data_IF_156510574351
#
_entry.id   IF_156510574351
#
_cell.length_a   1.000
_cell.length_b   1.000
_cell.length_c   1.000
_cell.angle_alpha   90.00
_cell.angle_beta   90.00
_cell.angle_gamma   90.00
#
_symmetry.space_group_name_H-M   'P 1'
#
loop_
_entity.id
_entity.type
_entity.pdbx_description
1 polymer ?
#
# COMPACT_ATOMS: atom_id res chain seq x y z
N UNK A 1 -55.52 41.96 -42.30
CA UNK A 1 -55.44 40.49 -41.72
C UNK A 1 -54.11 40.66 -41.40
N UNK A 2 -53.41 40.36 -40.34
CA UNK A 2 -52.18 40.24 -39.88
C UNK A 2 -52.12 38.56 -39.05
N UNK A 3 -51.83 37.67 -39.51
CA UNK A 3 -51.50 36.78 -39.06
C UNK A 3 -49.86 36.72 -37.63
N UNK A 4 -50.29 36.89 -36.91
CA UNK A 4 -49.11 36.98 -35.64
C UNK A 4 -48.76 35.14 -35.23
N UNK A 5 -47.74 34.71 -35.47
CA UNK A 5 -47.11 33.44 -35.14
C UNK A 5 -46.49 33.49 -33.74
N UNK A 6 -46.65 32.92 -32.66
CA UNK A 6 -45.70 32.83 -31.81
C UNK A 6 -45.05 32.14 -31.34
N UNK A 7 -43.46 32.52 -31.81
CA UNK A 7 -42.38 31.59 -31.18
C UNK A 7 -42.38 30.94 -29.84
N UNK A 8 -41.97 30.07 -29.72
CA UNK A 8 -41.93 29.64 -28.23
C UNK A 8 -40.67 29.02 -28.21
N UNK A 9 -40.46 29.83 -26.25
CA UNK A 9 -39.21 29.83 -25.57
C UNK A 9 -39.01 28.62 -24.74
N UNK A 10 -38.25 27.52 -25.06
CA UNK A 10 -37.88 26.09 -24.62
C UNK A 10 -36.75 25.86 -25.20
N UNK A 11 -35.64 26.39 -24.92
CA UNK A 11 -34.33 25.45 -24.77
C UNK A 11 -33.47 26.20 -23.83
N UNK A 12 -33.81 26.82 -22.72
CA UNK A 12 -32.96 27.26 -22.23
C UNK A 12 -32.59 26.34 -20.75
N UNK A 13 -33.70 25.41 -20.26
CA UNK A 13 -33.43 24.68 -19.20
C UNK A 13 -32.79 23.74 -18.93
N UNK A 14 -32.59 22.99 -20.17
CA UNK A 14 -31.85 21.48 -20.63
C UNK A 14 -30.20 21.40 -20.14
N UNK A 15 -29.92 22.83 -20.05
CA UNK A 15 -28.23 22.62 -20.43
C UNK A 15 -27.76 22.96 -18.98
N UNK A 16 -28.47 23.87 -18.06
CA UNK A 16 -27.98 24.04 -16.83
C UNK A 16 -27.88 22.67 -15.75
N UNK A 17 -28.97 21.76 -16.31
CA UNK A 17 -29.06 20.41 -15.85
C UNK A 17 -27.81 19.72 -15.78
N UNK A 18 -27.27 19.51 -16.78
CA UNK A 18 -25.92 18.25 -17.37
C UNK A 18 -25.22 18.97 -16.88
N UNK A 19 -24.41 20.25 -16.57
CA UNK A 19 -23.43 21.05 -16.05
C UNK A 19 -23.50 20.29 -14.67
N UNK A 20 -24.77 20.78 -14.11
CA UNK A 20 -24.75 20.69 -12.10
C UNK A 20 -24.10 18.86 -12.21
N UNK A 21 -24.93 18.37 -13.27
CA UNK A 21 -24.59 16.92 -13.17
C UNK A 21 -22.95 16.22 -12.92
N UNK A 22 -22.40 16.83 -14.06
CA UNK A 22 -21.24 16.81 -13.94
C UNK A 22 -19.78 17.59 -13.19
N UNK A 23 -20.30 18.45 -12.54
CA UNK A 23 -19.98 19.24 -11.25
C UNK A 23 -19.67 18.28 -10.11
N UNK A 24 -20.94 17.59 -9.67
CA UNK A 24 -21.01 17.00 -8.41
C UNK A 24 -20.99 15.75 -8.83
N UNK A 25 -20.99 14.97 -9.53
CA UNK A 25 -20.03 13.79 -9.90
C UNK A 25 -18.10 14.16 -9.88
N UNK A 26 -17.83 15.08 -10.50
CA UNK A 26 -16.19 15.46 -10.17
C UNK A 26 -15.97 15.58 -9.09
N UNK A 27 -16.69 16.42 -8.51
CA UNK A 27 -16.51 16.39 -6.52
C UNK A 27 -16.55 15.54 -6.01
N UNK A 28 -17.78 14.83 -5.91
CA UNK A 28 -18.03 13.46 -4.91
C UNK A 28 -16.71 12.77 -5.70
N UNK A 29 -15.74 12.54 -6.97
CA UNK A 29 -14.68 11.78 -7.05
C UNK A 29 -13.24 12.27 -6.69
N UNK A 30 -13.34 13.58 -6.74
CA UNK A 30 -12.31 14.05 -5.82
C UNK A 30 -12.49 14.19 -4.20
N UNK A 31 -13.44 13.93 -4.02
CA UNK A 31 -13.65 13.97 -2.13
C UNK A 31 -13.20 12.38 -1.92
N UNK A 32 -13.77 11.46 -2.85
CA UNK A 32 -13.36 10.25 -2.72
C UNK A 32 -11.93 9.50 -2.82
N UNK A 33 -11.35 10.58 -3.38
CA UNK A 33 -10.12 9.94 -4.21
C UNK A 33 -9.05 11.19 -2.97
N UNK A 34 -9.26 12.20 -2.49
CA UNK A 34 -8.68 12.96 -0.97
C UNK A 34 -8.69 11.94 0.11
N UNK A 35 -10.00 11.77 0.66
CA UNK A 35 -10.26 10.93 1.87
C UNK A 35 -9.33 8.97 1.51
N UNK A 36 -8.74 8.70 0.46
CA UNK A 36 -8.15 7.77 -0.39
C UNK A 36 -6.88 7.99 0.62
N UNK A 37 -6.13 9.08 -0.49
CA UNK A 37 -4.88 9.58 -0.08
C UNK A 37 -4.70 9.82 1.43
N UNK A 38 -5.48 10.31 2.54
CA UNK A 38 -5.47 10.40 3.96
C UNK A 38 -4.92 9.31 4.60
N UNK A 39 -5.11 7.90 3.74
CA UNK A 39 -5.13 6.75 4.59
C UNK A 39 -3.37 6.19 4.35
N UNK A 40 -2.54 6.92 3.33
CA UNK A 40 -1.58 6.69 3.13
C UNK A 40 -1.41 5.09 2.75
N UNK A 41 -0.08 4.67 3.08
CA UNK A 41 -0.12 2.71 3.05
C UNK A 41 -1.19 2.21 3.94
N UNK A 42 -2.16 2.84 4.93
CA UNK A 42 -2.86 1.85 5.07
C UNK A 42 -4.38 1.69 4.33
N UNK A 43 -4.30 2.58 3.12
CA UNK A 43 -5.32 2.49 2.11
C UNK A 43 -5.82 1.15 1.60
N UNK A 44 -6.97 -0.06 1.97
CA UNK A 44 -7.37 -0.93 1.12
C UNK A 44 -7.28 -0.96 -0.19
N UNK A 45 -6.69 -2.18 -0.48
CA UNK A 45 -6.43 -2.73 -2.42
C UNK A 45 -7.69 -1.94 -2.96
N UNK A 46 -7.60 -1.14 -3.91
CA UNK A 46 -8.05 -1.27 -5.23
C UNK A 46 -7.79 -1.80 -5.89
N UNK A 47 -8.51 -2.84 -5.97
CA UNK A 47 -8.62 -3.98 -7.66
C UNK A 47 -9.23 -2.73 -9.06
N UNK A 48 -8.45 -3.16 -9.94
CA UNK A 48 -8.83 -2.75 -11.18
C UNK A 48 -10.31 -2.81 -11.64
N UNK A 49 -10.55 -2.15 -12.37
CA UNK A 49 -12.30 -2.34 -13.05
C UNK A 49 -12.59 -4.32 -13.56
N UNK A 50 -13.44 -4.07 -13.22
CA UNK A 50 -14.03 -5.90 -13.98
C UNK A 50 -13.83 -5.47 -15.59
N UNK A 51 -13.76 -4.67 -16.17
CA UNK A 51 -13.75 -4.26 -17.77
C UNK A 51 -12.30 -4.12 -18.14
N UNK A 52 -11.70 -4.28 -17.40
CA UNK A 52 -9.75 -4.24 -17.63
C UNK A 52 -9.41 -4.71 -18.94
N UNK A 53 -8.82 -4.04 -20.04
CA UNK A 53 -8.69 -5.09 -20.80
C UNK A 53 -7.05 -5.32 -20.67
N UNK A 54 -6.17 -6.27 -20.75
CA UNK A 54 -4.70 -6.34 -21.15
C UNK A 54 -4.18 -6.77 -22.55
N UNK A 55 -2.93 -5.82 -22.55
CA UNK A 55 -2.21 -6.21 -23.57
C UNK A 55 -2.08 -7.67 -24.25
N UNK A 56 -2.16 -8.05 -25.48
CA UNK A 56 -2.13 -9.43 -25.57
C UNK A 56 -0.74 -9.73 -25.95
N UNK A 57 -0.25 -10.77 -25.43
CA UNK A 57 1.22 -11.80 -26.00
C UNK A 57 1.34 -11.51 -27.47
N UNK A 58 2.18 -11.34 -28.17
CA UNK A 58 2.19 -11.70 -30.15
C UNK A 58 1.82 -13.91 -29.80
N UNK A 59 1.21 -13.68 -31.12
CA UNK A 59 0.34 -14.85 -31.22
C UNK A 59 1.66 -15.88 -30.87
N UNK A 60 2.50 -15.80 -31.44
CA UNK A 60 3.45 -16.78 -31.21
C UNK A 60 4.13 -16.94 -29.83
N UNK A 61 3.36 -16.33 -28.85
CA UNK A 61 4.26 -16.31 -27.45
C UNK A 61 3.39 -16.89 -26.47
N UNK A 62 3.73 -18.21 -25.73
CA UNK A 62 2.48 -18.63 -24.48
C UNK A 62 3.20 -18.34 -23.36
N UNK A 63 2.06 -18.37 -22.36
CA UNK A 63 2.56 -17.78 -20.86
C UNK A 63 3.15 -19.41 -20.35
N UNK A 64 4.51 -18.89 -19.85
CA UNK A 64 5.51 -19.73 -19.02
C UNK A 64 5.21 -19.98 -17.48
N UNK A 65 5.39 -18.87 -17.04
CA UNK A 65 5.53 -18.25 -15.74
C UNK A 65 5.08 -16.91 -15.05
N UNK A 66 4.96 -17.19 -13.87
CA UNK A 66 4.46 -15.97 -13.32
C UNK A 66 5.33 -15.77 -12.25
N UNK A 67 5.92 -14.27 -12.27
CA UNK A 67 7.07 -13.99 -10.93
C UNK A 67 5.94 -12.61 -10.09
N UNK A 68 6.03 -13.13 -8.94
CA UNK A 68 4.53 -12.19 -8.15
C UNK A 68 5.21 -12.31 -6.83
N UNK A 69 5.06 -10.76 -6.77
CA UNK A 69 5.18 -10.51 -4.90
C UNK A 69 3.99 -9.68 -4.27
N UNK A 70 3.70 -9.43 -3.57
CA UNK A 70 2.60 -9.14 -2.71
C UNK A 70 2.94 -8.88 -0.98
N UNK A 71 2.35 -7.18 -0.93
CA UNK A 71 2.47 -7.15 0.05
C UNK A 71 1.34 -7.88 0.91
N UNK A 72 0.95 -8.20 2.28
CA UNK A 72 0.09 -8.49 2.83
C UNK A 72 -1.47 -7.74 2.75
N UNK A 73 -2.36 -8.43 2.81
CA UNK A 73 -3.88 -7.78 2.50
C UNK A 73 -4.00 -6.49 4.03
N UNK A 74 -5.21 -6.16 3.58
CA UNK A 74 -5.71 -5.38 5.18
C UNK A 74 -5.55 -6.02 6.48
N UNK A 75 -5.52 -5.22 7.60
CA UNK A 75 -5.13 -5.90 8.83
C UNK A 75 -5.67 -4.93 9.67
N UNK A 76 -5.69 -5.43 11.03
CA UNK A 76 -5.42 -5.10 11.96
C UNK A 76 -4.49 -3.73 12.96
N UNK A 77 -4.76 -3.19 13.65
CA UNK A 77 -3.24 -2.19 14.21
C UNK A 77 -2.16 -3.34 14.90
N UNK A 78 -1.13 -2.77 14.07
CA UNK A 78 0.58 -3.67 13.94
C UNK A 78 0.60 -3.90 15.90
N UNK A 79 0.09 -2.82 16.94
CA UNK A 79 0.72 -2.91 17.85
C UNK A 79 -0.27 -2.43 19.09
N UNK A 80 -0.46 -2.65 20.26
CA UNK A 80 -1.42 -2.67 21.52
C UNK A 80 -0.88 -0.46 21.95
N UNK A 81 0.14 -0.22 21.52
CA UNK A 81 0.43 1.19 21.69
C UNK A 81 -0.58 2.48 21.64
N UNK A 82 -1.44 2.38 20.06
CA UNK A 82 -2.09 3.26 19.80
C UNK A 82 -3.41 3.12 20.85
N UNK A 83 -4.24 2.27 20.95
CA UNK A 83 -5.43 2.52 21.40
C UNK A 83 -5.21 2.47 22.64
N UNK A 84 -3.63 2.07 23.23
CA UNK A 84 -3.83 2.39 24.70
C UNK A 84 -3.61 3.61 25.32
N UNK A 85 -2.46 4.00 24.47
CA UNK A 85 -2.13 5.29 25.20
C UNK A 85 -3.29 6.16 24.56
N UNK A 86 -4.51 6.43 23.38
CA UNK A 86 -5.22 6.97 23.85
C UNK A 86 -6.02 6.73 24.52
N UNK A 87 -6.40 5.32 24.83
CA UNK A 87 -7.05 5.74 26.10
C UNK A 87 -7.00 6.01 26.98
N UNK A 88 -5.47 5.95 27.36
CA UNK A 88 -4.78 6.26 28.81
C UNK A 88 -5.19 8.62 28.80
N UNK A 89 -5.23 9.10 27.44
CA UNK A 89 -5.26 10.21 27.18
C UNK A 89 -6.83 10.56 27.77
N UNK A 90 -7.98 9.61 27.28
CA UNK A 90 -9.27 9.87 27.36
C UNK A 90 -9.45 10.02 28.86
N UNK A 91 -8.95 8.42 29.56
CA UNK A 91 -9.24 8.53 30.87
C UNK A 91 -8.66 9.69 31.54
N UNK A 92 -7.68 10.26 31.77
CA UNK A 92 -7.12 11.26 32.38
C UNK A 92 -7.64 12.48 31.86
N UNK A 93 -8.38 12.80 30.76
CA UNK A 93 -9.22 14.06 30.32
C UNK A 93 -10.51 14.05 31.00
N UNK A 94 -11.14 12.64 31.23
CA UNK A 94 -12.87 12.39 31.63
C UNK A 94 -12.23 12.79 33.13
N UNK A 95 -11.18 12.30 33.93
CA UNK A 95 -11.20 12.83 35.47
C UNK A 95 -11.29 13.67 35.52
N UNK A 96 -10.46 14.60 35.04
CA UNK A 96 -10.26 16.73 34.84
C UNK A 96 -11.59 17.27 34.72
N UNK A 97 -12.42 16.33 34.01
CA UNK A 97 -13.32 17.07 32.90
C UNK A 97 -13.10 17.94 32.05
N UNK A 98 -12.11 17.29 31.46
CA UNK A 98 -11.66 18.01 30.14
C UNK A 98 -11.77 17.44 28.64
N UNK A 99 -12.98 16.54 28.55
CA UNK A 99 -13.36 16.26 27.69
C UNK A 99 -15.26 16.98 26.90
N UNK A 100 -14.97 17.24 25.89
CA UNK A 100 -16.13 18.04 25.11
C UNK A 100 -17.08 16.43 24.26
N UNK A 101 -18.31 17.23 24.41
CA UNK A 101 -19.18 16.27 24.48
C UNK A 101 -19.11 15.14 22.84
N UNK A 102 -18.18 15.42 21.77
CA UNK A 102 -17.63 14.42 21.01
C UNK A 102 -16.53 13.51 21.97
N UNK A 103 -15.89 13.93 22.45
CA UNK A 103 -14.79 13.39 23.40
C UNK A 103 -15.31 12.27 23.89
N UNK A 104 -16.61 12.67 24.81
CA UNK A 104 -16.99 11.58 25.58
C UNK A 104 -17.38 9.96 24.86
N UNK A 105 -18.09 10.49 23.32
CA UNK A 105 -17.53 9.44 22.46
C UNK A 105 -16.94 7.92 22.54
N UNK A 106 -15.65 9.38 22.26
CA UNK A 106 -14.34 8.38 21.90
C UNK A 106 -13.74 7.13 22.73
N UNK A 107 -13.84 7.33 23.91
CA UNK A 107 -13.84 6.19 24.73
C UNK A 107 -14.20 5.07 24.55
N UNK A 108 -15.85 4.77 24.60
CA UNK A 108 -16.41 3.77 24.47
C UNK A 108 -16.04 3.30 22.81
N UNK A 109 -15.81 3.88 21.72
CA UNK A 109 -15.12 3.59 20.33
C UNK A 109 -14.12 2.57 20.34
N UNK A 110 -13.26 3.82 21.12
CA UNK A 110 -11.89 3.30 21.48
C UNK A 110 -12.05 1.68 21.73
N UNK A 111 -12.42 1.64 22.74
CA UNK A 111 -12.74 0.52 23.53
C UNK A 111 -13.14 -0.95 22.99
N UNK A 112 -14.09 -0.77 22.07
CA UNK A 112 -14.78 -1.51 21.20
C UNK A 112 -13.44 -2.14 19.98
N UNK A 113 -12.76 -1.12 19.34
CA UNK A 113 -11.74 -1.28 18.61
C UNK A 113 -10.73 -2.08 19.35
N UNK A 114 -10.08 -1.80 20.80
CA UNK A 114 -9.56 -2.94 21.57
C UNK A 114 -10.22 -3.86 21.52
N UNK A 115 -11.16 -4.24 22.22
CA UNK A 115 -12.17 -5.64 22.22
C UNK A 115 -11.57 -6.83 21.00
N UNK A 116 -11.91 -6.20 19.63
CA UNK A 116 -11.70 -6.24 18.32
C UNK A 116 -10.17 -7.13 18.37
N UNK A 117 -9.26 -5.97 18.28
CA UNK A 117 -8.03 -6.21 18.45
C UNK A 117 -7.42 -7.68 19.26
N UNK A 118 -7.82 -7.28 20.50
CA UNK A 118 -7.59 -8.14 21.70
C UNK A 118 -8.66 -9.89 21.22
N UNK A 119 -9.25 -9.74 20.44
CA UNK A 119 -9.96 -11.29 20.05
C UNK A 119 -9.31 -11.73 18.53
N UNK A 120 -9.51 -11.24 17.88
CA UNK A 120 -8.59 -11.60 16.55
C UNK A 120 -6.75 -11.16 16.48
N UNK A 121 -6.31 -10.65 17.22
CA UNK A 121 -5.05 -10.22 17.26
C UNK A 121 -4.29 -8.96 16.50
N UNK A 122 -3.49 -8.23 16.91
CA UNK A 122 -2.45 -7.27 16.58
C UNK A 122 -1.78 -7.73 15.75
N UNK A 123 -2.23 -7.10 14.64
CA UNK A 123 -1.09 -7.23 13.78
C UNK A 123 -1.56 -8.36 12.38
N UNK A 124 -2.93 -9.40 13.28
CA UNK A 124 -3.19 -9.86 12.31
C UNK A 124 -4.32 -9.31 11.13
N UNK A 125 -4.23 -10.23 9.81
CA UNK A 125 -5.10 -10.25 8.67
C UNK A 125 -6.16 -10.20 9.19
N UNK A 126 -7.18 -8.84 8.55
CA UNK A 126 -8.35 -8.74 8.68
C UNK A 126 -9.24 -9.42 7.75
N UNK A 127 -10.67 -9.74 7.94
CA UNK A 127 -11.31 -10.70 6.67
C UNK A 127 -11.47 -9.57 5.44
N UNK A 128 -11.33 -8.74 5.49
CA UNK A 128 -10.94 -7.89 3.91
C UNK A 128 -10.17 -8.03 3.63
N UNK A 129 -8.99 -8.30 4.37
CA UNK A 129 -7.93 -8.50 4.03
C UNK A 129 -7.46 -10.28 3.48
N UNK A 130 -8.57 -11.02 4.13
CA UNK A 130 -8.29 -12.38 3.08
C UNK A 130 -9.56 -12.54 1.85
N UNK A 131 -10.25 -11.77 2.20
CA UNK A 131 -11.12 -11.20 0.31
C UNK A 131 -10.07 -10.45 -0.21
N UNK A 132 -9.33 -9.84 0.10
CA UNK A 132 -8.78 -9.54 -0.98
C UNK A 132 -7.88 -9.69 -2.02
N UNK A 133 -6.79 -10.96 -1.09
CA UNK A 133 -5.97 -12.09 -1.46
C UNK A 133 -6.68 -13.07 -2.50
N UNK A 134 -7.79 -13.64 -1.95
CA UNK A 134 -8.46 -14.75 -2.88
C UNK A 134 -9.09 -13.92 -3.98
N UNK A 135 -9.42 -12.47 -3.86
CA UNK A 135 -9.86 -12.18 -4.94
C UNK A 135 -8.56 -11.43 -6.14
N UNK A 136 -7.45 -11.50 -5.85
CA UNK A 136 -6.17 -11.06 -6.21
C UNK A 136 -6.24 -12.48 -7.21
N UNK A 137 -6.53 -13.64 -6.36
CA UNK A 137 -5.39 -15.31 -6.94
C UNK A 137 -6.41 -15.09 -8.38
N UNK A 138 -8.03 -14.95 -8.19
CA UNK A 138 -8.60 -15.09 -9.02
C UNK A 138 -8.84 -14.43 -10.41
N UNK A 139 -8.08 -12.96 -10.56
CA UNK A 139 -7.91 -12.12 -11.00
C UNK A 139 -6.71 -11.99 -12.19
N UNK A 140 -5.69 -12.94 -10.75
CA UNK A 140 -4.32 -13.95 -11.76
C UNK A 140 -4.63 -15.08 -12.39
N UNK A 141 -5.58 -15.99 -11.77
CA UNK A 141 -6.19 -16.83 -12.84
C UNK A 141 -6.52 -16.56 -14.17
N UNK A 142 -7.52 -15.90 -13.79
CA UNK A 142 -8.12 -15.50 -15.51
C UNK A 142 -7.46 -14.76 -16.32
N UNK A 143 -6.72 -14.15 -16.02
CA UNK A 143 -5.50 -13.45 -16.94
C UNK A 143 -4.46 -14.27 -17.44
N UNK A 144 -4.25 -15.68 -16.59
CA UNK A 144 -3.05 -16.23 -17.09
C UNK A 144 -3.89 -17.93 -17.03
N UNK A 145 -4.83 -17.94 -17.40
CA UNK A 145 -5.37 -19.33 -17.29
C UNK A 145 -5.06 -20.50 -18.63
N UNK A 146 -4.88 -20.13 -19.19
CA UNK A 146 -3.80 -20.91 -20.72
C UNK A 146 -2.17 -21.58 -19.78
N UNK A 147 -1.45 -20.84 -18.73
CA UNK A 147 -0.61 -21.26 -18.06
C UNK A 147 -0.74 -22.00 -16.92
N UNK A 148 -2.03 -22.08 -16.35
CA UNK A 148 -2.45 -22.60 -15.12
C UNK A 148 -2.50 -24.26 -15.84
N UNK A 149 -3.61 -24.29 -16.69
CA UNK A 149 -3.88 -25.10 -17.78
C UNK A 149 -2.54 -26.25 -18.45
N UNK A 150 -1.92 -25.70 -18.75
CA UNK A 150 -0.56 -26.01 -19.07
C UNK A 150 0.27 -26.82 -18.34
N UNK A 151 0.29 -26.35 -16.96
CA UNK A 151 0.90 -25.92 -15.55
C UNK A 151 0.21 -27.69 -15.16
N UNK A 152 -1.20 -28.43 -15.27
CA UNK A 152 -1.43 -28.75 -15.15
C UNK A 152 -1.35 -30.27 -15.82
N UNK A 153 -0.95 -30.18 -16.64
CA UNK A 153 -0.75 -31.63 -17.87
C UNK A 153 0.97 -31.37 -18.00
N UNK A 154 1.68 -30.54 -17.50
CA UNK A 154 3.36 -30.73 -17.88
C UNK A 154 3.68 -31.39 -15.99
N UNK A 155 2.42 -31.24 -14.97
CA UNK A 155 3.15 -31.05 -13.58
C UNK A 155 4.15 -30.35 -13.26
N UNK A 156 3.54 -29.01 -13.69
CA UNK A 156 5.08 -27.78 -13.02
C UNK A 156 4.19 -27.03 -11.84
N UNK A 157 5.09 -27.18 -10.97
CA UNK A 157 4.96 -26.70 -9.61
C UNK A 157 4.16 -25.10 -9.27
N UNK A 158 3.53 -24.66 -8.48
CA UNK A 158 2.97 -23.89 -7.74
C UNK A 158 4.30 -23.57 -7.06
N UNK A 159 4.88 -22.35 -6.44
CA UNK A 159 6.08 -22.07 -5.16
C UNK A 159 5.25 -21.00 -4.29
N UNK A 160 4.94 -21.45 -3.16
CA UNK A 160 4.47 -20.39 -2.18
C UNK A 160 5.47 -20.00 -1.12
N UNK A 161 6.13 -18.72 -1.04
CA UNK A 161 7.35 -18.35 -0.38
C UNK A 161 6.55 -17.12 0.18
N UNK A 162 7.00 -17.13 2.15
CA UNK A 162 6.68 -15.81 2.70
C UNK A 162 7.31 -15.13 3.57
N UNK A 163 7.30 -13.99 3.90
CA UNK A 163 8.42 -13.56 4.99
C UNK A 163 8.01 -14.31 6.30
N UNK A 164 7.72 -15.18 6.51
CA UNK A 164 7.27 -15.89 7.78
C UNK A 164 5.91 -15.47 8.84
N UNK A 165 5.85 -14.41 8.63
CA UNK A 165 5.09 -13.24 9.43
C UNK A 165 3.83 -13.86 9.56
N UNK A 166 3.07 -13.91 10.11
CA UNK A 166 1.59 -14.39 10.60
C UNK A 166 0.87 -13.70 9.52
N UNK A 167 0.48 -12.28 9.34
CA UNK A 167 -0.67 -11.45 8.42
C UNK A 167 0.16 -12.20 6.92
N UNK A 168 1.51 -12.25 6.46
CA UNK A 168 1.67 -12.49 5.25
C UNK A 168 1.67 -14.78 4.70
N UNK A 169 1.71 -14.87 5.53
CA UNK A 169 1.51 -16.22 5.68
C UNK A 169 0.22 -16.57 5.11
N UNK A 170 -1.07 -15.95 6.33
CA UNK A 170 -2.51 -16.00 6.10
C UNK A 170 -2.72 -15.25 4.88
N UNK A 171 -2.27 -14.77 3.97
CA UNK A 171 -2.44 -13.50 2.58
C UNK A 171 -2.08 -14.35 1.54
N UNK A 172 -0.98 -15.40 1.66
CA UNK A 172 -0.06 -16.46 0.93
C UNK A 172 -1.18 -17.57 0.78
N UNK A 173 -2.16 -18.36 2.14
CA UNK A 173 -3.27 -19.08 2.06
C UNK A 173 -4.32 -18.68 1.81
N UNK A 174 -4.87 -17.41 1.78
CA UNK A 174 -5.59 -16.88 1.33
C UNK A 174 -5.92 -16.51 -0.56
N UNK A 175 -4.90 -16.58 -0.94
CA UNK A 175 -4.41 -16.37 -2.20
C UNK A 175 -4.55 -18.22 -2.66
N UNK A 176 -3.89 -18.36 -2.45
CA UNK A 176 -3.50 -20.53 -2.70
C UNK A 176 -5.18 -20.58 -2.49
N UNK A 177 -5.93 -20.11 -1.61
CA UNK A 177 -7.69 -20.42 -1.55
C UNK A 177 -8.50 -19.88 -2.81
N UNK A 178 -7.96 -18.69 -3.28
CA UNK A 178 -8.83 -17.92 -4.40
C UNK A 178 -8.57 -18.90 -6.00
N UNK A 179 -6.77 -19.81 -6.05
CA UNK A 179 -6.38 -20.19 -7.02
C UNK A 179 -7.63 -21.30 -6.90
N UNK A 180 -7.45 -22.12 -6.36
CA UNK A 180 -8.11 -23.35 -5.75
C UNK A 180 -9.63 -23.70 -5.99
N UNK A 181 -10.49 -22.29 -5.29
CA UNK A 181 -11.77 -22.06 -5.80
C UNK A 181 -11.93 -21.91 -7.51
N UNK A 182 -10.89 -21.66 -7.80
CA UNK A 182 -11.08 -21.07 -9.54
C UNK A 182 -11.07 -22.90 -9.95
N UNK A 183 -9.95 -23.04 -9.62
CA UNK A 183 -9.47 -24.54 -9.97
C UNK A 183 -8.98 -25.60 -9.39
N UNK A 184 -9.68 -26.52 -8.76
CA UNK A 184 -9.06 -27.51 -7.63
C UNK A 184 -8.26 -28.28 -7.99
N UNK A 185 -8.04 -28.49 -9.47
CA UNK A 185 -6.58 -29.49 -9.50
C UNK A 185 -5.04 -28.94 -9.31
N UNK A 186 -5.39 -27.38 -9.37
CA UNK A 186 -4.14 -26.99 -9.12
C UNK A 186 -3.49 -26.75 -7.73
N UNK A 187 -4.91 -27.98 -6.73
CA UNK A 187 -4.42 -27.47 -5.29
C UNK A 187 -3.11 -28.68 -5.46
N UNK A 188 -2.63 -29.33 -6.47
CA UNK A 188 -2.03 -30.87 -6.51
C UNK A 188 -0.76 -30.16 -6.68
N UNK A 189 -0.74 -29.01 -7.48
CA UNK A 189 0.45 -28.57 -8.27
C UNK A 189 0.69 -27.68 -6.97
N UNK A 190 0.44 -27.28 -5.66
CA UNK A 190 0.92 -26.26 -4.94
C UNK A 190 2.39 -27.09 -4.17
N UNK A 191 3.56 -26.31 -4.49
CA UNK A 191 4.28 -26.71 -3.63
C UNK A 191 4.01 -26.55 -1.87
N UNK A 192 4.34 -26.99 -0.82
CA UNK A 192 4.65 -26.91 0.41
C UNK A 192 5.59 -25.36 0.56
N UNK A 193 4.25 -24.45 1.37
CA UNK A 193 4.70 -23.05 1.82
C UNK A 193 6.00 -23.05 2.13
N UNK A 194 7.05 -22.14 1.80
CA UNK A 194 8.19 -21.86 2.26
C UNK A 194 8.47 -20.50 3.20
N UNK A 195 9.63 -20.69 3.84
CA UNK A 195 9.72 -19.41 4.26
C UNK A 195 11.13 -18.97 3.86
N UNK A 196 11.41 -17.80 3.51
CA UNK A 196 12.43 -17.14 3.07
C UNK A 196 12.62 -15.70 3.81
N UNK A 197 13.49 -15.44 4.26
CA UNK A 197 13.79 -14.42 5.31
C UNK A 197 14.83 -13.19 4.15
N UNK A 198 15.57 -14.20 3.83
CA UNK A 198 17.14 -13.06 2.55
C UNK A 198 16.05 -12.48 1.69
N UNK A 199 15.23 -12.85 1.18
CA UNK A 199 14.77 -12.64 -0.19
C UNK A 199 13.65 -11.74 0.11
N UNK A 200 12.61 -12.09 1.30
CA UNK A 200 11.07 -11.41 1.87
C UNK A 200 11.51 -10.79 2.74
N UNK A 201 12.04 -10.29 4.15
CA UNK A 201 12.49 -9.78 5.18
C UNK A 201 13.86 -9.23 5.16
N UNK A 202 14.26 -8.85 4.10
CA UNK A 202 15.74 -7.80 3.85
C UNK A 202 15.69 -6.52 4.86
N UNK A 203 14.77 -6.07 4.99
CA UNK A 203 15.08 -4.61 5.68
C UNK A 203 15.20 -5.44 7.49
N UNK A 204 15.16 -6.52 7.84
CA UNK A 204 15.49 -6.84 9.05
C UNK A 204 17.32 -7.45 8.88
N UNK A 205 17.66 -7.52 7.89
CA UNK A 205 19.00 -8.21 7.90
C UNK A 205 19.87 -7.46 7.57
N UNK A 206 19.47 -6.05 6.29
CA UNK A 206 20.56 -5.34 5.96
C UNK A 206 21.14 -4.87 6.89
N UNK A 207 22.58 -4.80 7.26
CA UNK A 207 23.17 -4.14 8.22
C UNK A 207 23.15 -2.35 7.75
N UNK A 208 23.05 -2.35 6.37
CA UNK A 208 23.62 -0.64 5.84
C UNK A 208 22.42 0.00 6.07
N UNK A 209 21.04 -0.83 5.97
CA UNK A 209 19.82 -0.20 5.82
C UNK A 209 19.15 0.76 7.65
N UNK A 210 19.75 -0.71 8.13
CA UNK A 210 19.86 -0.74 9.84
C UNK A 210 20.58 0.58 10.39
N UNK A 211 21.92 0.49 10.06
CA UNK A 211 22.28 1.63 10.44
C UNK A 211 21.92 3.04 10.18
N UNK A 212 21.27 2.87 9.00
CA UNK A 212 20.74 4.47 8.41
C UNK A 212 19.56 4.55 9.16
N UNK A 213 18.41 3.81 9.39
CA UNK A 213 17.24 4.28 10.01
C UNK A 213 18.01 4.61 11.49
N UNK A 214 18.61 3.84 11.76
CA UNK A 214 18.87 3.93 13.28
C UNK A 214 19.65 5.02 13.89
N UNK A 215 20.77 5.61 12.79
CA UNK A 215 21.67 6.09 13.24
C UNK A 215 22.22 7.62 12.38
N UNK A 216 21.72 7.68 11.00
CA UNK A 216 21.24 9.14 10.19
C UNK A 216 20.85 9.92 11.07
N UNK A 217 21.72 10.88 11.51
CA UNK A 217 21.16 12.16 11.79
C UNK A 217 20.83 13.24 10.63
N UNK A 218 20.64 12.96 9.48
CA UNK A 218 20.33 13.86 8.45
C UNK A 218 18.78 13.42 8.12
N UNK A 219 18.08 11.48 8.28
CA UNK A 219 17.14 11.26 8.68
C UNK A 219 16.50 11.98 9.59
N UNK A 220 16.67 11.51 10.44
CA UNK A 220 16.30 11.85 12.21
C UNK A 220 15.86 13.73 12.23
N UNK A 221 16.75 14.21 11.53
CA UNK A 221 16.61 15.76 11.41
C UNK A 221 15.34 16.10 10.76
N UNK A 222 14.85 15.06 9.14
CA UNK A 222 14.36 15.35 8.07
C UNK A 222 13.16 15.19 8.92
N UNK A 223 12.81 13.86 9.43
CA UNK A 223 11.60 13.60 9.97
C UNK A 223 11.38 14.66 11.12
N UNK A 224 11.70 15.30 11.98
CA UNK A 224 11.85 16.11 13.32
C UNK A 224 11.24 16.88 12.73
N UNK A 225 11.57 17.44 11.31
CA UNK A 225 11.06 18.76 10.72
C UNK A 225 9.79 18.54 9.89
N UNK A 226 9.10 16.91 9.71
CA UNK A 226 8.16 16.84 9.00
C UNK A 226 6.79 17.37 10.29
N UNK A 227 7.55 16.77 11.60
CA UNK A 227 6.35 16.77 12.28
C UNK A 227 6.26 18.09 13.28
N UNK A 228 7.18 19.04 12.62
CA UNK A 228 7.67 20.37 13.22
C UNK A 228 6.66 21.34 12.31
N UNK A 229 6.10 21.06 10.82
CA UNK A 229 5.45 22.07 10.44
C UNK A 229 4.26 22.58 10.73
N UNK A 230 4.27 23.85 10.69
CA UNK A 230 2.88 24.57 11.40
C UNK A 230 1.85 23.78 11.08
N UNK A 231 1.29 23.86 9.67
CA UNK A 231 0.29 22.74 9.22
C UNK A 231 -0.15 21.40 9.89
N UNK A 232 0.80 20.75 10.10
CA UNK A 232 1.14 19.53 10.79
C UNK A 232 0.14 19.79 12.52
N UNK A 233 1.10 20.69 13.20
CA UNK A 233 0.71 21.23 14.37
C UNK A 233 -0.79 21.71 14.42
N UNK A 234 -1.07 22.53 13.51
CA UNK A 234 -2.30 23.57 13.48
C UNK A 234 -3.45 22.28 13.19
N UNK A 235 -3.10 21.05 12.58
CA UNK A 235 -4.00 20.27 12.37
C UNK A 235 -4.80 19.18 13.37
N UNK A 236 -3.10 18.96 14.45
CA UNK A 236 -3.03 18.65 15.14
C UNK A 236 -4.10 18.94 16.40
N UNK A 237 -3.81 20.03 16.66
CA UNK A 237 -4.25 20.79 17.55
C UNK A 237 -6.19 21.28 16.93
N UNK A 238 -6.36 21.17 16.01
CA UNK A 238 -7.34 20.67 15.31
C UNK A 238 -8.58 19.70 15.77
N UNK A 239 -8.13 18.64 15.07
CA UNK A 239 -8.17 17.26 15.51
C UNK A 239 -8.54 17.32 17.40
N UNK A 240 -7.39 17.45 18.24
CA UNK A 240 -7.49 17.33 19.72
C UNK A 240 -8.73 18.58 20.15
N UNK A 241 -9.10 19.74 19.55
CA UNK A 241 -9.99 20.85 19.86
C UNK A 241 -11.49 20.00 19.63
N UNK A 242 -11.84 18.83 18.86
CA UNK A 242 -12.83 18.17 18.68
C UNK A 242 -13.08 17.70 20.01
N UNK A 243 -11.95 16.85 20.67
CA UNK A 243 -12.38 16.27 21.97
C UNK A 243 -11.82 16.72 22.81
N UNK A 244 -11.04 17.63 23.13
CA UNK A 244 -10.34 17.77 24.75
C UNK A 244 -10.84 19.77 24.85
N UNK A 245 -10.94 20.01 25.94
CA UNK A 245 -10.72 20.93 26.27
C UNK A 245 -9.44 22.05 26.08
N UNK A 246 -9.43 22.77 25.85
CA UNK A 246 -8.22 24.01 25.78
C UNK A 246 -6.82 23.56 26.98
N UNK A 247 -7.49 22.93 27.89
CA UNK A 247 -6.91 23.19 29.27
C UNK A 247 -5.62 21.31 29.07
N UNK A 248 -6.07 20.51 28.13
CA UNK A 248 -5.36 19.10 27.89
C UNK A 248 -4.50 19.18 26.69
N UNK A 249 -5.32 19.99 26.15
CA UNK A 249 -4.30 20.62 24.36
C UNK A 249 -3.12 21.77 24.74
N UNK A 250 -3.28 22.46 26.00
CA UNK A 250 -2.07 23.37 26.79
C UNK A 250 -0.90 22.44 27.48
N UNK A 251 -1.68 21.47 27.96
CA UNK A 251 -0.40 20.57 28.81
C UNK A 251 0.28 19.41 28.03
N UNK A 252 -0.38 19.00 26.68
CA UNK A 252 0.52 18.48 25.74
C UNK A 252 1.40 19.52 24.71
N UNK A 253 0.41 20.67 24.47
CA UNK A 253 1.87 21.85 23.92
C UNK A 253 3.05 21.98 25.09
N UNK A 254 2.70 21.95 26.36
CA UNK A 254 3.46 22.78 26.58
C UNK A 254 4.41 21.48 27.22
N UNK A 255 4.34 20.07 27.36
CA UNK A 255 4.93 18.84 27.47
C UNK A 255 4.71 18.45 29.20
N UNK A 256 3.18 19.07 29.71
CA UNK A 256 3.18 18.56 30.87
C UNK A 256 2.48 17.63 31.18
N UNK A 257 1.90 16.40 29.98
CA UNK A 257 1.73 15.60 29.55
C UNK A 257 2.37 14.28 28.96
N UNK A 258 3.04 13.22 30.13
CA UNK A 258 4.25 12.27 29.29
C UNK A 258 3.35 10.82 29.64
N UNK A 259 2.69 10.09 28.61
CA UNK A 259 1.96 8.72 28.70
C UNK A 259 2.78 7.98 27.95
N UNK A 260 3.29 6.60 29.06
CA UNK A 260 3.78 5.97 28.58
C UNK A 260 3.28 4.68 28.15
N UNK A 261 3.10 3.72 26.56
CA UNK A 261 2.37 2.27 26.65
C UNK A 261 3.07 1.48 27.47
N UNK A 262 1.67 0.86 28.02
CA UNK A 262 1.63 -0.18 29.05
C UNK A 262 1.78 -1.35 28.54
N UNK A 263 2.43 -1.82 27.20
CA UNK A 263 2.99 -3.12 26.82
C UNK A 263 4.11 -3.20 26.70
N UNK A 264 4.80 -2.22 26.10
CA UNK A 264 6.81 -2.66 25.74
C UNK A 264 7.27 -1.39 26.95
N UNK A 265 6.57 -0.19 26.76
CA UNK A 265 7.14 0.59 27.64
C UNK A 265 7.83 1.93 26.90
N UNK A 266 7.99 1.85 25.59
CA UNK A 266 8.82 2.51 24.68
C UNK A 266 8.49 3.60 23.97
N UNK A 267 6.96 3.87 23.91
CA UNK A 267 6.12 4.99 22.77
C UNK A 267 5.62 5.66 23.98
N UNK A 268 6.05 7.06 23.86
CA UNK A 268 5.51 7.92 24.27
C UNK A 268 3.98 8.91 23.56
N UNK A 269 3.40 9.37 24.39
CA UNK A 269 2.35 10.53 23.95
C UNK A 269 3.21 11.63 24.82
N UNK A 270 3.84 12.64 24.52
CA UNK A 270 4.13 13.82 25.29
C UNK A 270 4.28 15.21 24.39
N UNK A 271 3.20 15.01 23.14
CA UNK A 271 3.00 16.67 22.29
C UNK A 271 1.65 16.16 21.43
N UNK A 272 1.21 17.68 21.53
CA UNK A 272 -0.14 17.62 20.32
C UNK A 272 0.04 17.00 19.34
N UNK A 273 0.96 16.10 18.57
CA UNK A 273 1.38 15.79 17.34
C UNK A 273 1.61 14.44 17.31
N UNK A 274 2.25 13.96 18.80
CA UNK A 274 1.86 12.70 18.82
C UNK A 274 0.00 12.26 19.08
N UNK A 275 -0.62 12.90 20.22
CA UNK A 275 -1.90 12.33 20.43
C UNK A 275 -2.75 12.29 18.79
N UNK A 276 -2.30 13.86 18.37
CA UNK A 276 -3.34 13.54 17.46
C UNK A 276 -3.04 12.53 16.11
N UNK A 277 -1.50 12.29 15.79
CA UNK A 277 -0.84 10.64 14.98
C UNK A 277 -1.55 9.58 16.00
N UNK A 278 -1.41 9.11 17.26
CA UNK A 278 -2.09 8.09 17.18
C UNK A 278 -3.50 7.91 17.59
N UNK A 279 -4.18 9.07 17.08
CA UNK A 279 -5.73 9.52 16.83
C UNK A 279 -5.68 8.79 15.37
N UNK A 280 -5.18 9.24 14.48
CA UNK A 280 -4.60 9.23 12.98
C UNK A 280 -4.28 7.72 13.01
N UNK A 281 -3.49 7.45 13.24
CA UNK A 281 -3.10 5.64 13.41
C UNK A 281 -4.61 4.43 13.84
N UNK A 282 -5.91 5.12 14.53
CA UNK A 282 -7.05 4.84 14.60
C UNK A 282 -7.96 4.63 13.48
N UNK A 283 -7.87 6.21 12.54
CA UNK A 283 -8.74 6.46 11.44
C UNK A 283 -8.41 5.82 10.55
N UNK A 284 -7.12 5.51 10.08
CA UNK A 284 -6.47 5.23 8.92
C UNK A 284 -6.54 3.42 8.91
N UNK A 285 -6.51 3.12 10.14
CA UNK A 285 -6.88 1.49 10.48
C UNK A 285 -7.74 0.98 9.77
N UNK A 286 -9.32 1.70 10.18
CA UNK A 286 -10.63 1.50 10.44
C UNK A 286 -11.12 0.91 9.15
N UNK A 287 -11.14 1.21 8.01
CA UNK A 287 -11.30 0.96 6.55
C UNK A 287 -10.75 -0.33 6.60
N UNK A 288 -9.54 -1.10 6.82
CA UNK A 288 -8.95 -2.03 6.66
C UNK A 288 -9.52 -2.97 7.76
N UNK A 289 -10.30 -2.80 8.78
CA UNK A 289 -10.64 -4.04 9.21
C UNK A 289 -11.99 -3.89 9.14
N UNK A 290 -12.66 -3.55 7.73
CA UNK A 290 -13.54 -4.20 6.95
C UNK A 290 -14.75 -4.58 8.04
N UNK A 291 -15.29 -5.99 7.68
CA UNK A 291 -16.52 -7.11 7.97
C UNK A 291 -15.87 -7.16 9.84
N UNK A 292 -15.12 -7.14 10.56
CA UNK A 292 -14.31 -7.84 11.41
C UNK A 292 -15.59 -6.08 12.93
N UNK A 293 -15.01 -4.88 12.11
CA UNK A 293 -15.54 -4.02 12.62
C UNK A 293 -15.68 -2.71 11.98
N UNK A 294 -17.13 -2.15 11.72
CA UNK A 294 -17.05 -1.02 10.90
C UNK A 294 -17.71 0.51 11.96
N UNK A 295 -16.50 1.23 11.77
CA UNK A 295 -16.44 2.27 12.55
C UNK A 295 -16.04 3.59 12.27
N UNK A 296 -17.64 4.66 11.85
CA UNK A 296 -16.75 5.76 11.30
C UNK A 296 -15.99 6.62 12.63
N UNK A 297 -14.83 6.74 11.59
CA UNK A 297 -13.77 7.53 13.02
C UNK A 297 -14.15 9.40 12.18
N UNK A 298 -14.73 9.41 11.13
CA UNK A 298 -14.64 10.97 10.81
C UNK A 298 -15.45 11.89 11.77
N UNK A 299 -16.05 11.42 12.45
CA UNK A 299 -16.57 12.03 13.53
C UNK A 299 -15.37 12.53 14.71
N UNK A 300 -14.04 11.58 14.56
CA UNK A 300 -12.86 12.24 15.89
C UNK A 300 -11.80 12.58 14.44
N UNK A 301 -11.81 12.56 14.15
CA UNK A 301 -10.85 12.98 12.71
C UNK A 301 -11.09 13.50 11.27
N UNK A 302 -11.07 14.71 11.01
CA UNK A 302 -12.08 14.90 9.52
C UNK A 302 -11.11 14.18 8.38
N UNK A 303 -11.20 14.34 7.18
CA UNK A 303 -10.77 14.17 5.87
C UNK A 303 -9.83 15.19 6.07
N UNK A 304 -9.83 16.18 5.89
CA UNK A 304 -9.19 17.37 5.91
C UNK A 304 -8.08 17.39 6.87
N UNK A 305 -8.17 17.02 8.01
CA UNK A 305 -7.05 16.86 8.77
C UNK A 305 -6.21 15.39 8.88
N UNK A 306 -6.99 14.20 8.42
CA UNK A 306 -6.58 13.13 8.20
C UNK A 306 -5.01 13.40 6.94
N UNK A 307 -6.01 14.02 5.46
CA UNK A 307 -4.78 14.31 4.62
C UNK A 307 -3.61 15.08 5.11
N UNK A 308 -3.82 16.04 6.00
CA UNK A 308 -2.64 17.35 6.59
C UNK A 308 -1.37 16.35 7.36
N UNK A 309 -2.30 15.29 8.78
CA UNK A 309 -1.64 14.42 9.21
C UNK A 309 -1.12 13.27 8.60
N UNK A 310 -1.14 13.01 7.45
CA UNK A 310 -0.74 11.27 6.33
C UNK A 310 0.98 12.04 6.07
N UNK A 311 1.10 13.06 6.06
CA UNK A 311 2.31 13.82 5.68
C UNK A 311 3.07 13.20 5.86
N UNK A 312 3.06 12.55 7.84
CA UNK A 312 4.00 12.54 8.75
C UNK A 312 4.43 11.24 8.37
N UNK A 313 2.99 10.07 8.08
CA UNK A 313 3.34 8.73 8.00
C UNK A 313 3.73 8.13 6.75
N UNK A 314 3.15 9.63 5.42
CA UNK A 314 4.09 9.18 4.47
C UNK A 314 5.00 9.84 3.75
N UNK A 315 5.73 10.55 4.63
CA UNK A 315 7.06 11.14 5.25
C UNK A 315 8.20 10.10 5.66
N UNK A 316 7.58 9.47 6.41
CA UNK A 316 8.53 8.24 6.76
C UNK A 316 8.25 7.08 6.30
N UNK A 317 7.70 6.80 5.20
CA UNK A 317 7.10 5.69 4.39
C UNK A 317 8.77 5.97 2.99
N UNK A 318 8.74 6.93 2.73
CA UNK A 318 9.40 7.55 1.30
C UNK A 318 10.52 7.57 2.25
N UNK A 319 10.86 8.53 3.12
CA UNK A 319 12.43 8.72 3.74
C UNK A 319 13.10 7.74 4.10
N UNK A 320 12.29 6.67 4.51
CA UNK A 320 13.12 5.37 5.20
C UNK A 320 12.86 4.21 4.35
N UNK A 321 12.20 3.72 3.51
CA UNK A 321 11.89 2.56 2.78
C UNK A 321 11.91 3.28 0.97
N UNK A 322 11.36 4.40 0.20
CA UNK A 322 11.14 4.89 -0.66
C UNK A 322 12.39 5.43 -1.37
N UNK A 323 12.07 6.50 -2.23
CA UNK A 323 13.03 6.80 -2.78
C UNK A 323 14.29 7.94 -1.93
N UNK A 324 13.73 8.27 -1.15
CA UNK A 324 14.43 9.09 0.04
C UNK A 324 14.76 10.56 -0.37
N UNK A 325 16.43 10.64 -0.16
CA UNK A 325 16.65 11.64 -0.04
C UNK A 325 18.21 11.54 -1.02
N UNK A 326 17.90 12.45 -2.40
CA UNK A 326 18.70 12.47 -3.61
C UNK A 326 20.16 11.81 -3.21
N UNK A 327 20.47 11.08 -4.12
CA UNK A 327 21.76 10.99 -3.77
C UNK A 327 22.06 9.55 -2.65
N UNK A 328 21.19 8.97 -1.74
CA UNK A 328 20.98 7.58 -0.85
C UNK A 328 20.12 6.70 -1.22
N UNK A 329 21.13 5.89 -1.90
CA UNK A 329 20.32 4.36 -2.42
C UNK A 329 19.62 3.81 -1.19
N UNK A 330 20.22 3.58 -0.36
CA UNK A 330 20.66 2.46 1.15
C UNK A 330 19.18 2.40 1.31
N UNK A 331 17.97 2.99 1.37
CA UNK A 331 16.49 2.78 1.74
C UNK A 331 15.87 1.53 0.77
N UNK A 332 16.39 1.67 -0.56
CA UNK A 332 16.05 0.69 -1.66
C UNK A 332 16.97 -0.56 -2.51
N UNK A 333 18.27 -0.47 -2.16
CA UNK A 333 19.20 -0.89 -2.82
C UNK A 333 18.91 -2.43 -1.89
N UNK A 334 18.63 -2.57 -0.44
CA UNK A 334 18.38 -3.95 -0.13
C UNK A 334 17.35 -4.95 -1.20
N UNK A 335 16.38 -4.21 -1.89
CA UNK A 335 15.70 -5.00 -2.73
C UNK A 335 16.34 -5.78 -3.88
N UNK A 336 17.16 -5.39 -4.10
CA UNK A 336 18.46 -6.00 -4.87
C UNK A 336 18.37 -7.72 -4.69
N UNK A 337 18.11 -8.00 -3.88
CA UNK A 337 18.14 -9.36 -3.89
C UNK A 337 16.97 -10.15 -4.46
N UNK A 338 15.60 -9.81 -3.92
CA UNK A 338 14.51 -9.68 -4.68
C UNK A 338 14.32 -9.58 -5.75
N UNK A 339 15.06 -8.44 -6.71
CA UNK A 339 15.08 -8.38 -8.58
C UNK A 339 15.90 -9.48 -8.68
N UNK A 340 17.24 -9.71 -8.12
CA UNK A 340 17.70 -11.01 -8.38
C UNK A 340 17.38 -11.77 -8.74
N UNK A 341 16.45 -12.77 -7.80
CA UNK A 341 15.59 -13.75 -7.81
C UNK A 341 14.75 -13.81 -8.69
N UNK A 342 14.16 -12.93 -8.96
CA UNK A 342 12.77 -13.01 -10.48
C UNK A 342 13.76 -12.82 -11.39
N UNK A 343 14.40 -11.93 -11.66
CA UNK A 343 15.65 -12.12 -12.88
C UNK A 343 16.10 -13.39 -13.11
N UNK A 344 16.54 -14.20 -12.17
CA UNK A 344 17.25 -15.65 -12.63
C UNK A 344 16.21 -16.49 -12.74
N UNK A 345 14.64 -15.92 -12.17
CA UNK A 345 13.62 -17.25 -12.54
C UNK A 345 13.26 -17.22 -13.88
N UNK A 346 13.33 -15.63 -14.46
CA UNK A 346 13.13 -15.62 -15.63
C UNK A 346 14.20 -15.76 -17.07
N UNK A 347 15.17 -15.92 -16.46
CA UNK A 347 16.34 -16.17 -17.07
C UNK A 347 16.62 -17.77 -17.34
N UNK A 348 15.94 -18.65 -16.00
CA UNK A 348 15.71 -19.90 -16.21
C UNK A 348 14.66 -20.60 -17.25
N UNK A 349 13.78 -19.77 -17.12
CA UNK A 349 13.01 -20.41 -18.76
C UNK A 349 13.56 -20.44 -20.04
N UNK A 350 14.71 -19.20 -20.24
CA UNK A 350 15.58 -19.24 -21.63
C UNK A 350 16.39 -20.43 -21.24
N UNK A 351 16.74 -20.98 -20.33
CA UNK A 351 17.80 -21.34 -20.23
C UNK A 351 17.18 -23.18 -20.28
N UNK A 352 15.65 -23.70 -20.30
CA UNK A 352 14.82 -24.61 -19.98
C UNK A 352 15.10 -25.27 -18.91
N UNK A 353 15.53 -24.58 -17.86
CA UNK A 353 15.51 -25.12 -16.75
C UNK A 353 13.97 -24.46 -15.60
N UNK A 354 13.38 -23.98 -15.80
CA UNK A 354 12.24 -24.07 -15.03
C UNK A 354 11.44 -25.16 -14.50
N UNK A 355 11.00 -25.63 -13.64
CA UNK A 355 9.73 -26.45 -12.93
C UNK A 355 8.79 -25.81 -12.81
N UNK A 356 8.69 -24.80 -12.10
CA UNK A 356 7.45 -24.22 -11.87
C UNK A 356 6.68 -23.11 -13.17
N UNK A 357 5.25 -23.12 -12.57
CA UNK A 357 4.56 -22.33 -13.47
C UNK A 357 4.51 -21.14 -12.43
N UNK A 358 4.57 -21.15 -11.11
CA UNK A 358 4.55 -19.59 -10.42
C UNK A 358 5.40 -19.40 -9.73
N UNK A 359 5.91 -18.21 -9.34
CA UNK A 359 6.53 -18.27 -7.66
C UNK A 359 5.96 -16.94 -7.13
N UNK A 360 4.94 -17.30 -6.17
CA UNK A 360 4.31 -16.89 -5.33
C UNK A 360 4.48 -16.12 -4.27
N UNK A 361 4.94 -14.91 -4.10
CA UNK A 361 5.65 -14.10 -2.89
C UNK A 361 5.08 -13.30 -1.79
N UNK A 362 4.67 -13.45 -0.72
CA UNK A 362 3.91 -12.90 0.59
C UNK A 362 4.69 -11.83 1.41
N UNK A 363 4.63 -10.77 1.34
CA UNK A 363 5.53 -9.71 2.50
C UNK A 363 4.71 -8.75 3.09
N UNK A 364 5.68 -7.85 2.99
CA UNK A 364 5.36 -6.50 3.45
C UNK A 364 5.14 -5.32 2.54
N UNK A 365 4.85 -3.74 3.30
CA UNK A 365 5.47 -2.80 2.66
C UNK A 365 6.80 -2.15 2.62
N UNK A 366 7.93 -3.40 3.48
CA UNK A 366 9.13 -2.92 3.38
C UNK A 366 9.72 -3.66 2.22
N UNK A 367 9.09 -4.73 1.73
CA UNK A 367 9.52 -5.28 0.40
C UNK A 367 9.16 -4.61 -1.39
N UNK A 368 8.06 -4.25 -1.03
CA UNK A 368 7.15 -3.06 -2.30
C UNK A 368 7.95 -2.01 -2.38
N UNK A 369 7.58 -0.98 -1.37
CA UNK A 369 8.45 0.30 -1.45
C UNK A 369 10.05 -0.08 -1.88
N UNK A 370 10.71 -0.59 -1.42
CA UNK A 370 12.51 -0.63 -2.12
C UNK A 370 12.17 -1.46 -3.36
N UNK A 371 11.64 -2.31 -3.50
CA UNK A 371 11.17 -2.45 -5.26
C UNK A 371 10.72 -1.18 -5.74
N UNK A 372 9.90 -0.95 -5.52
CA UNK A 372 9.01 -0.01 -6.70
C UNK A 372 9.97 0.92 -6.53
N UNK A 373 10.47 1.56 -5.71
CA UNK A 373 11.89 2.51 -5.71
C UNK A 373 13.19 1.89 -6.50
N UNK A 374 13.48 0.95 -6.20
CA UNK A 374 14.79 0.30 -7.06
C UNK A 374 14.09 0.31 -8.91
N UNK A 375 13.12 -0.17 -9.27
CA UNK A 375 12.87 -0.21 -10.63
C UNK A 375 12.03 1.09 -10.61
N UNK A 376 11.78 1.92 -10.30
CA UNK A 376 11.81 3.51 -10.58
C UNK A 376 10.05 3.31 -10.74
N UNK A 377 9.42 2.27 -10.37
CA UNK A 377 7.83 2.65 -10.61
C UNK A 377 6.85 3.96 -10.51
N UNK A 378 5.74 4.05 -10.85
CA UNK A 378 4.86 5.06 -10.79
C UNK A 378 4.72 5.55 -9.31
N UNK A 379 5.03 6.58 -9.45
CA UNK A 379 5.25 7.04 -7.31
C UNK A 379 6.48 7.56 -6.81
N UNK A 380 7.32 6.10 -7.07
CA UNK A 380 8.35 6.36 -6.30
C UNK A 380 9.76 6.29 -7.50
N UNK A 381 9.58 7.16 -8.52
CA UNK A 381 10.74 7.76 -9.54
C UNK A 381 11.85 8.52 -9.01
N UNK A 382 11.18 9.44 -7.76
CA UNK A 382 11.76 10.65 -7.89
C UNK A 382 12.59 10.95 -6.36
N UNK A 383 13.62 11.33 -6.02
CA UNK A 383 13.89 10.91 -4.61
C UNK A 383 13.85 12.98 -4.44
N UNK A 384 14.10 13.09 -3.06
CA UNK A 384 13.71 14.15 -2.57
C UNK A 384 15.28 14.72 -2.37
N UNK A 385 15.56 16.67 -3.16
CA UNK A 385 16.15 17.10 -2.68
C UNK A 385 16.87 17.04 -1.15
N UNK A 386 18.42 17.62 -0.47
CA UNK A 386 17.96 17.34 0.87
C UNK A 386 17.55 18.50 1.45
N UNK A 387 17.69 19.99 0.53
CA UNK A 387 17.07 21.36 1.25
C UNK A 387 15.61 21.37 1.08
N UNK A 388 14.87 20.61 0.64
CA UNK A 388 13.84 20.43 0.49
C UNK A 388 12.80 19.34 1.15
N UNK A 389 12.23 19.31 2.18
CA UNK A 389 10.89 18.88 2.56
C UNK A 389 9.96 18.03 1.70
N UNK A 390 9.91 16.69 1.87
CA UNK A 390 8.67 15.63 1.16
C UNK A 390 7.53 16.49 1.44
N UNK A 391 6.41 16.63 0.06
CA UNK A 391 4.89 16.93 0.17
C UNK A 391 4.16 16.73 -1.14
N UNK A 392 3.00 16.53 -0.87
CA UNK A 392 2.70 16.18 -2.47
C UNK A 392 2.46 17.50 -3.21
N UNK A 393 2.66 18.58 -3.30
CA UNK A 393 3.20 19.68 -4.49
C UNK A 393 4.37 19.42 -4.76
N UNK A 394 5.45 18.75 -4.50
CA UNK A 394 6.23 18.82 -4.87
C UNK A 394 6.79 17.37 -5.06
N UNK A 395 6.14 16.44 -5.32
CA UNK A 395 7.19 15.04 -5.08
C UNK A 395 5.40 13.98 -5.60
N UNK A 396 5.65 13.29 -6.42
CA UNK A 396 4.38 12.16 -6.86
C UNK A 396 4.14 11.13 -6.27
N UNK A 397 4.90 11.14 -5.24
CA UNK A 397 4.54 10.02 -4.44
C UNK A 397 3.07 10.02 -3.52
N UNK A 398 2.54 8.73 -3.70
CA UNK A 398 1.21 8.60 -2.60
C UNK A 398 1.41 7.35 -2.19
N UNK A 399 1.67 6.86 -1.19
CA UNK A 399 1.40 5.46 -0.30
C UNK A 399 0.05 4.79 -0.45
N UNK A 400 -0.75 5.55 -0.81
CA UNK A 400 -1.92 4.79 -0.95
C UNK A 400 -2.21 4.24 -2.69
N UNK A 401 -1.18 4.54 -3.56
CA UNK A 401 -0.86 4.34 -5.07
C UNK A 401 0.03 3.32 -4.71
N UNK A 402 1.19 4.01 -4.14
CA UNK A 402 2.64 3.16 -4.51
C UNK A 402 2.52 1.76 -3.75
N UNK A 403 2.07 1.64 -2.09
CA UNK A 403 2.10 0.24 -1.25
C UNK A 403 0.42 0.50 -0.45
N UNK A 404 -0.50 0.28 -1.20
CA UNK A 404 -1.45 0.23 -0.41
C UNK A 404 -2.03 -1.29 0.30
N UNK A 405 -2.51 -1.54 1.13
CA UNK A 405 -2.69 -2.78 1.67
C UNK A 405 -2.82 -4.17 0.52
N UNK A 406 -2.18 -5.09 0.18
CA UNK A 406 -2.37 -6.22 -0.90
C UNK A 406 -1.56 -5.55 -1.84
N UNK A 407 -0.15 -4.55 -2.18
CA UNK A 407 0.11 -3.89 -3.02
C UNK A 407 0.87 -5.39 -3.53
N UNK A 408 1.08 -4.99 -5.28
CA UNK A 408 1.86 -6.40 -5.42
C UNK A 408 2.47 -6.20 -7.03
N UNK A 409 3.48 -6.55 -7.60
CA UNK A 409 4.42 -6.28 -8.56
C UNK A 409 4.61 -8.10 -8.80
N UNK A 410 3.89 -8.19 -10.23
CA UNK A 410 3.83 -9.15 -11.15
C UNK A 410 4.34 -9.05 -12.54
N UNK A 411 5.01 -9.79 -13.01
CA UNK A 411 5.59 -10.47 -14.12
C UNK A 411 5.44 -11.61 -14.66
N UNK A 412 4.05 -11.28 -15.83
CA UNK A 412 3.93 -12.33 -16.97
C UNK A 412 5.13 -12.49 -17.68
N UNK A 413 4.99 -14.11 -17.97
CA UNK A 413 6.44 -14.29 -18.63
C UNK A 413 5.86 -15.45 -19.45
N UNK A 414 6.40 -14.94 -21.02
CA UNK A 414 5.58 -15.99 -21.97
C UNK A 414 7.16 -16.24 -22.99
N UNK A 415 7.23 -17.27 -23.67
CA UNK A 415 7.95 -17.97 -24.29
C UNK A 415 7.36 -18.63 -25.57
N UNK A 416 8.69 -18.29 -26.82
CA UNK A 416 8.01 -19.37 -28.18
C UNK A 416 8.88 -20.45 -28.11
N UNK A 417 8.38 -21.27 -29.30
CA UNK A 417 9.44 -22.17 -30.25
C UNK A 417 10.62 -22.19 -29.90
N UNK A 418 11.28 -20.99 -30.09
CA UNK A 418 12.75 -20.73 -30.35
C UNK A 418 13.29 -20.37 -29.51
N UNK A 419 12.63 -20.52 -27.92
CA UNK A 419 12.69 -19.96 -26.87
C UNK A 419 13.34 -18.64 -26.42
N UNK A 420 12.96 -17.72 -27.07
CA UNK A 420 12.76 -16.23 -27.04
C UNK A 420 11.84 -16.37 -25.92
N UNK A 421 12.57 -15.03 -24.96
CA UNK A 421 11.55 -15.24 -23.86
C UNK A 421 10.96 -13.71 -23.19
N UNK A 422 9.56 -13.08 -23.47
CA UNK A 422 9.37 -11.91 -23.16
C UNK A 422 8.50 -11.54 -21.69
N UNK A 423 8.36 -10.63 -21.15
CA UNK A 423 8.14 -10.06 -19.51
C UNK A 423 6.87 -9.16 -19.84
N UNK A 424 5.83 -9.63 -19.76
CA UNK A 424 5.37 -8.12 -19.11
C UNK A 424 4.88 -7.67 -17.48
N UNK A 425 5.31 -6.37 -17.20
CA UNK A 425 5.07 -5.94 -15.49
C UNK A 425 3.73 -5.84 -15.47
N UNK A 426 3.20 -5.62 -14.08
CA UNK A 426 1.97 -5.19 -13.64
C UNK A 426 1.97 -4.90 -12.28
N UNK A 427 2.17 -3.88 -11.91
CA UNK A 427 2.29 -3.04 -10.63
C UNK A 427 0.54 -2.47 -10.04
N UNK A 428 0.10 -3.30 -8.95
CA UNK A 428 -0.69 -2.82 -8.59
C UNK A 428 -2.41 -3.52 -9.53
N UNK A 429 -1.39 -4.43 -9.89
CA UNK A 429 -2.45 -5.52 -11.08
C UNK A 429 -2.45 -4.31 -12.68
N UNK A 430 -2.12 -3.25 -12.58
CA UNK A 430 -2.04 -2.79 -13.93
C UNK A 430 -0.15 -2.67 -14.84
N UNK A 431 -0.79 -2.74 -16.15
CA UNK A 431 -0.14 -2.71 -16.63
C UNK A 431 1.19 -1.97 -16.60
N UNK A 432 2.47 -1.91 -16.24
CA UNK A 432 3.66 -0.57 -16.28
C UNK A 432 4.71 -0.84 -17.07
N UNK A 433 5.66 -0.34 -17.79
CA UNK A 433 6.84 -0.11 -18.23
C UNK A 433 7.82 -0.33 -17.54
N UNK A 434 8.54 -0.91 -17.85
CA UNK A 434 9.76 -1.02 -16.92
C UNK A 434 10.66 0.22 -17.20
N UNK A 435 11.09 0.59 -15.55
CA UNK A 435 12.09 2.17 -15.68
C UNK A 435 13.33 1.98 -16.31
N UNK A 436 13.81 2.96 -16.18
CA UNK A 436 15.53 3.20 -17.06
C UNK A 436 15.48 3.81 -18.35
N UNK A 437 16.01 2.88 -18.81
CA UNK A 437 16.12 2.50 -20.50
C UNK A 437 15.91 1.31 -21.25
N UNK A 438 14.94 0.98 -20.63
CA UNK A 438 14.83 -0.43 -20.87
C UNK A 438 13.10 -0.22 -22.26
N UNK A 439 13.85 -1.38 -23.64
CA UNK A 439 13.30 -0.88 -24.65
C UNK A 439 12.42 -2.70 -24.74
N UNK A 440 10.99 -1.93 -24.79
CA UNK A 440 10.20 -2.67 -25.26
C UNK A 440 9.96 -3.80 -26.56
N UNK A 441 9.62 -4.80 -27.06
CA UNK A 441 10.06 -5.48 -28.20
C UNK A 441 9.40 -4.25 -29.27
N UNK A 442 8.31 -3.50 -29.26
CA UNK A 442 7.77 -2.46 -30.39
C UNK A 442 7.00 -1.63 -29.40
N UNK A 443 7.22 -0.20 -29.97
CA UNK A 443 6.91 1.26 -29.92
C UNK A 443 5.43 0.88 -29.24
N UNK A 444 5.30 1.23 -27.77
CA UNK A 444 4.34 1.58 -26.91
C UNK A 444 3.46 0.00 -26.51
N UNK A 445 4.27 -1.31 -26.53
CA UNK A 445 4.26 -2.45 -26.13
C UNK A 445 4.31 -2.20 -25.01
N UNK A 446 3.89 -3.34 -23.72
CA UNK A 446 4.44 -3.47 -22.54
C UNK A 446 5.16 -4.87 -22.37
N UNK A 447 5.00 -5.44 -23.71
CA UNK A 447 6.19 -6.86 -23.15
C UNK A 447 7.86 -6.77 -23.70
N UNK A 448 8.33 -6.64 -23.00
CA UNK A 448 10.04 -6.48 -23.23
C UNK A 448 10.42 -7.96 -23.35
N UNK A 449 11.67 -8.40 -24.34
CA UNK A 449 12.61 -9.42 -24.02
C UNK A 449 13.28 -9.84 -22.56
N UNK A 450 13.81 -10.74 -22.40
CA UNK A 450 14.68 -11.19 -20.80
C UNK A 450 15.67 -10.52 -20.92
N UNK A 451 16.63 -10.64 -22.30
CA UNK A 451 17.61 -10.24 -22.55
C UNK A 451 17.96 -8.78 -22.34
N UNK A 452 16.58 -7.82 -22.60
CA UNK A 452 16.92 -6.41 -22.46
C UNK A 452 16.73 -5.87 -20.85
N UNK A 453 15.78 -6.92 -20.66
CA UNK A 453 15.55 -7.09 -18.69
C UNK A 453 16.97 -6.81 -18.32
N UNK A 454 17.67 -7.86 -18.16
CA UNK A 454 18.96 -8.14 -18.07
C UNK A 454 19.90 -6.83 -18.45
N UNK A 455 19.53 -6.65 -19.36
CA UNK A 455 21.21 -5.35 -19.68
C UNK A 455 20.02 -4.01 -18.79
N UNK A 456 19.13 -4.02 -19.39
CA UNK A 456 18.79 -2.61 -18.57
C UNK A 456 18.75 -2.69 -16.95
N UNK A 457 18.30 -3.97 -16.06
CA UNK A 457 18.34 -4.02 -14.81
C UNK A 457 19.20 -4.60 -14.05
N UNK A 458 19.86 -5.38 -15.05
CA UNK A 458 21.42 -6.44 -14.41
C UNK A 458 22.09 -5.69 -13.57
N UNK A 459 22.46 -4.07 -13.38
CA UNK A 459 23.56 -3.45 -12.54
C UNK A 459 22.78 -2.86 -11.94
N UNK A 460 21.52 -3.44 -11.21
CA UNK A 460 20.83 -3.16 -10.03
C UNK A 460 20.93 -4.06 -8.86
N UNK A 461 21.42 -5.45 -9.68
CA UNK A 461 21.68 -6.58 -8.38
C UNK A 461 22.96 -6.68 -8.33
N UNK A 462 23.81 -5.68 -8.53
CA UNK A 462 25.70 -5.99 -7.78
C UNK A 462 25.85 -5.15 -7.05
#
# INVERSE_FOLDING_TARGET
MAKYTRFTSLALAGVMLALSGCAASSQAADEDQSARLALGTKATYAAPAEDVEYSKAPDEFEPVLIEHVARHGSRLLSSKKYDDLITQLWEMAKKENALTETGERLGPVVGQITAVHEKVGYGMLSTLGEHEHQKMAERAYDRMEDLFEDAEDEDKKINIVTSGVDRAVDSAQNFVQGLVDEDKDLKSLISKPRMDKDVLYFHDTDQAYNDFIDNDPVLAETLEKVEEDPQIVEASKHVLARLFTEEIINKLDSGAIDLVDRGKGKKHLESVVDAAMYLYELYVIAPGMGEDYQVDFSEFVTADDALVLSRVSEAEDFYEKGPSIAGNDVTYKMADVLLADMLDAVAGVREGKTEQAADFRFAHAEEIIPLAALLKLPGSETAQPADTLFSYDNNAWRGAEVAPMGANIQWDVFANDDQDVIVRMLYNEKETAFGFDCKPIEEGSFFYADTELERCLGDLTK
#
